data_IF_733295401578
#
_entry.id   IF_733295401578
#
_cell.length_a   1.000
_cell.length_b   1.000
_cell.length_c   1.000
_cell.angle_alpha   90.00
_cell.angle_beta   90.00
_cell.angle_gamma   90.00
#
_symmetry.space_group_name_H-M   'P 1'
#
loop_
_entity.id
_entity.type
_entity.pdbx_description
1 polymer ?
#
# COMPACT_ATOMS: atom_id res chain seq x y z
N UNK A 1 -0.61 25.69 8.38
CA UNK A 1 -1.49 25.47 6.85
C UNK A 1 -0.59 26.13 5.66
N UNK A 2 -0.67 25.49 4.48
CA UNK A 2 -0.32 26.08 3.44
C UNK A 2 -1.41 27.45 2.41
N UNK A 3 -0.48 28.45 2.06
CA UNK A 3 -1.52 29.69 1.84
C UNK A 3 -1.06 29.33 -0.50
N UNK A 4 -2.10 29.44 -0.52
CA UNK A 4 -1.50 29.67 -2.37
C UNK A 4 -1.72 31.26 -3.10
N UNK A 5 -1.03 31.61 -4.07
CA UNK A 5 -1.75 32.43 -4.62
C UNK A 5 -2.70 32.22 -5.85
N UNK A 6 -3.83 32.75 -5.49
CA UNK A 6 -4.88 32.39 -6.90
C UNK A 6 -5.51 33.89 -7.19
N UNK A 7 -5.80 33.75 -8.67
CA UNK A 7 -7.23 34.76 -8.92
C UNK A 7 -8.42 34.32 -8.97
N UNK A 8 -9.41 35.49 -8.61
CA UNK A 8 -10.67 35.74 -9.44
C UNK A 8 -11.08 36.15 -10.17
N UNK A 9 -12.48 35.98 -10.36
CA UNK A 9 -12.90 35.63 -11.96
C UNK A 9 -12.82 37.82 -12.33
N UNK A 10 -12.38 38.18 -11.50
CA UNK A 10 -12.46 39.66 -12.04
C UNK A 10 -10.69 39.97 -11.70
N UNK A 11 -9.93 39.29 -11.73
CA UNK A 11 -8.75 39.59 -12.18
C UNK A 11 -7.72 40.10 -10.87
N UNK A 12 -8.15 39.92 -9.66
CA UNK A 12 -7.46 40.23 -8.37
C UNK A 12 -6.98 39.12 -7.85
N UNK A 13 -5.78 39.19 -7.63
CA UNK A 13 -5.08 37.97 -6.54
C UNK A 13 -5.51 37.72 -5.45
N UNK A 14 -6.07 36.47 -4.71
CA UNK A 14 -6.48 35.80 -3.63
C UNK A 14 -5.40 35.27 -3.06
N UNK A 15 -5.88 34.77 -1.60
CA UNK A 15 -4.97 33.70 -0.85
C UNK A 15 -6.10 32.83 -1.05
N UNK A 16 -5.64 31.27 -0.51
CA UNK A 16 -6.49 30.06 -1.28
C UNK A 16 -5.63 29.40 -0.21
N UNK A 17 -6.28 28.43 0.66
CA UNK A 17 -6.02 28.03 1.56
C UNK A 17 -7.01 26.48 1.78
N UNK A 18 -6.86 25.53 2.86
CA UNK A 18 -7.97 24.46 2.79
C UNK A 18 -7.84 24.22 4.03
N UNK A 19 -9.16 24.28 4.79
CA UNK A 19 -9.44 24.34 6.52
C UNK A 19 -10.39 23.24 6.42
N UNK A 20 -10.29 22.18 7.20
CA UNK A 20 -11.66 21.15 7.80
C UNK A 20 -12.05 20.92 6.24
N UNK A 21 -11.05 20.06 5.37
CA UNK A 21 -11.33 20.01 4.22
C UNK A 21 -12.35 20.83 3.34
N UNK A 22 -12.50 21.99 3.46
CA UNK A 22 -13.12 22.53 2.79
C UNK A 22 -11.91 24.45 1.93
N UNK A 23 -12.05 24.46 0.93
CA UNK A 23 -11.16 25.49 0.35
C UNK A 23 -12.07 26.75 0.45
N UNK A 24 -11.07 27.52 0.84
CA UNK A 24 -10.90 28.84 1.49
C UNK A 24 -10.24 29.54 0.74
N UNK A 25 -11.11 31.19 0.41
CA UNK A 25 -9.86 32.58 -0.59
C UNK A 25 -10.58 33.52 0.42
N UNK A 26 -9.54 34.49 0.39
CA UNK A 26 -9.14 35.81 0.69
C UNK A 26 -8.79 36.79 -0.33
N UNK A 27 -9.34 37.96 -0.68
CA UNK A 27 -8.88 38.57 -1.84
C UNK A 27 -7.71 39.08 -1.28
N UNK A 28 -6.83 39.57 -1.95
CA UNK A 28 -5.58 40.31 -1.52
C UNK A 28 -5.96 42.15 -1.96
N UNK A 29 -6.83 42.15 -2.66
CA UNK A 29 -6.94 43.58 -3.07
C UNK A 29 -6.00 44.14 -3.94
N UNK A 30 -5.65 43.27 -4.89
CA UNK A 30 -4.66 43.96 -5.72
C UNK A 30 -4.21 42.93 -7.08
N UNK A 31 -4.11 43.59 -7.88
CA UNK A 31 -3.71 43.00 -9.71
C UNK A 31 -2.64 43.19 -9.87
N UNK A 32 -1.46 43.04 -8.89
CA UNK A 32 0.06 43.39 -9.30
C UNK A 32 0.51 42.37 -8.30
N UNK A 33 0.98 41.57 -9.18
CA UNK A 33 1.35 40.01 -8.75
C UNK A 33 2.59 40.90 -7.70
N UNK A 34 3.92 41.44 -7.81
CA UNK A 34 4.78 41.56 -6.68
C UNK A 34 4.01 41.71 -5.25
N UNK A 35 2.89 42.91 -5.22
CA UNK A 35 2.50 43.30 -4.10
C UNK A 35 1.58 42.37 -3.54
N UNK A 36 1.06 41.16 -4.26
CA UNK A 36 0.32 40.07 -4.15
C UNK A 36 1.32 39.07 -3.03
N UNK A 37 2.50 39.32 -3.84
CA UNK A 37 3.11 37.73 -3.18
C UNK A 37 3.32 38.55 -1.73
N UNK A 38 3.98 40.07 -1.64
CA UNK A 38 4.05 40.57 -0.49
C UNK A 38 2.99 40.33 0.71
N UNK A 39 1.70 40.72 0.19
CA UNK A 39 0.38 40.48 1.02
C UNK A 39 -0.07 39.18 1.07
N UNK A 40 0.70 37.83 0.31
CA UNK A 40 0.33 36.83 0.61
C UNK A 40 1.55 36.29 1.93
N UNK A 41 2.70 36.72 1.96
CA UNK A 41 3.86 36.96 2.84
C UNK A 41 3.05 37.23 4.34
N UNK A 42 2.24 38.24 4.48
CA UNK A 42 2.33 39.04 5.32
C UNK A 42 0.44 38.03 5.95
N UNK A 43 -0.18 38.20 4.99
CA UNK A 43 -1.73 36.80 5.58
C UNK A 43 -0.52 35.72 5.95
N UNK A 44 0.41 35.18 5.62
CA UNK A 44 0.84 33.94 5.85
C UNK A 44 1.62 34.46 7.33
N UNK A 45 2.08 34.85 7.46
CA UNK A 45 3.13 35.55 8.88
C UNK A 45 1.61 35.97 10.09
N UNK A 46 0.73 36.62 9.44
CA UNK A 46 -0.64 36.80 10.46
C UNK A 46 -1.64 35.84 10.94
N UNK A 47 -1.81 34.71 9.74
CA UNK A 47 -2.60 33.47 10.02
C UNK A 47 -1.67 32.12 10.23
N UNK A 48 -0.22 32.45 10.26
CA UNK A 48 0.35 31.55 10.95
C UNK A 48 0.06 30.81 12.51
N UNK A 49 -0.53 30.22 12.83
CA UNK A 49 -0.61 29.39 14.18
C UNK A 49 0.65 29.50 14.50
N UNK A 50 0.93 30.15 15.85
CA UNK A 50 2.31 29.46 16.67
C UNK A 50 2.31 28.55 16.70
N UNK A 51 4.10 28.14 15.84
CA UNK A 51 4.69 27.01 15.62
C UNK A 51 4.51 26.66 16.99
N UNK A 52 3.42 25.54 17.55
CA UNK A 52 3.49 24.78 18.54
C UNK A 52 4.83 23.86 18.71
N UNK A 53 5.80 24.71 19.52
CA UNK A 53 6.81 23.71 20.34
C UNK A 53 6.66 22.09 20.34
N UNK A 54 7.07 21.33 19.30
CA UNK A 54 6.77 20.14 19.61
C UNK A 54 7.61 19.71 20.22
N UNK A 55 6.77 19.29 21.54
CA UNK A 55 7.52 18.92 23.05
C UNK A 55 7.06 17.46 23.40
N UNK A 56 5.59 17.32 22.66
CA UNK A 56 5.14 15.53 22.78
C UNK A 56 5.13 15.06 21.69
N UNK A 57 5.09 13.41 22.13
CA UNK A 57 4.74 12.82 20.94
C UNK A 57 3.38 12.89 20.37
N UNK A 58 2.30 13.76 20.98
CA UNK A 58 0.55 14.01 20.47
C UNK A 58 1.68 15.08 19.57
N UNK A 59 2.25 15.75 19.88
CA UNK A 59 2.56 17.06 19.13
C UNK A 59 3.28 16.61 17.42
N UNK A 60 4.33 15.63 17.93
CA UNK A 60 4.95 15.06 16.45
C UNK A 60 4.23 14.35 15.61
N UNK A 61 2.97 13.39 16.35
CA UNK A 61 1.95 12.56 15.62
C UNK A 61 0.72 13.63 14.80
N UNK A 62 0.41 15.02 15.47
CA UNK A 62 -0.37 15.67 14.72
C UNK A 62 0.29 16.25 13.26
N UNK A 63 1.50 16.92 13.62
CA UNK A 63 2.41 17.86 12.77
C UNK A 63 2.59 16.40 11.86
N UNK A 64 3.27 15.52 11.88
CA UNK A 64 3.31 14.27 10.89
C UNK A 64 2.45 14.03 10.32
N UNK A 65 1.07 13.94 10.74
CA UNK A 65 -0.06 13.81 9.96
C UNK A 65 -0.57 14.92 9.27
N UNK A 66 -0.71 16.23 9.70
CA UNK A 66 -0.94 17.11 8.72
C UNK A 66 -0.26 17.61 7.74
N UNK A 67 0.86 17.03 7.48
CA UNK A 67 2.28 17.43 6.65
C UNK A 67 2.08 15.69 5.32
N UNK A 68 1.73 14.93 6.08
CA UNK A 68 1.28 14.03 5.14
C UNK A 68 -0.54 14.03 4.14
N UNK A 69 -1.10 14.71 5.49
CA UNK A 69 -2.44 14.80 4.32
C UNK A 69 -1.78 15.51 3.18
N UNK A 70 -0.93 16.26 3.03
CA UNK A 70 -0.78 16.97 1.51
C UNK A 70 -0.21 16.18 0.81
N UNK A 71 0.44 15.03 0.93
CA UNK A 71 1.64 14.27 0.37
C UNK A 71 1.29 12.79 -0.14
N UNK A 72 0.38 12.36 0.70
CA UNK A 72 0.22 10.87 1.08
C UNK A 72 -1.33 10.11 0.13
N UNK A 73 -1.13 9.38 -0.03
CA UNK A 73 -2.57 8.42 -0.89
C UNK A 73 -3.06 8.01 -0.23
N UNK A 74 -2.91 7.71 1.53
CA UNK A 74 -3.94 7.18 2.58
C UNK A 74 -3.66 8.11 3.52
N UNK A 75 -3.77 9.16 4.11
CA UNK A 75 -3.88 9.79 5.28
C UNK A 75 -4.66 9.02 6.64
N UNK A 76 -5.61 8.58 6.15
CA UNK A 76 -6.90 7.78 6.89
C UNK A 76 -6.02 6.94 7.53
N UNK A 77 -5.13 6.37 6.87
CA UNK A 77 -4.65 5.05 7.32
C UNK A 77 -3.17 4.96 8.83
N UNK A 78 -2.73 6.11 8.07
CA UNK A 78 -1.56 6.99 9.09
C UNK A 78 -2.12 7.36 10.65
N UNK A 79 -3.41 8.28 10.68
CA UNK A 79 -4.16 8.73 11.40
C UNK A 79 -4.57 7.26 12.63
N UNK A 80 -5.03 6.36 11.70
CA UNK A 80 -5.37 4.97 12.32
C UNK A 80 -4.47 4.47 13.27
N UNK A 81 -3.40 4.11 12.76
CA UNK A 81 -2.16 3.65 13.39
C UNK A 81 -1.77 4.47 14.30
N UNK A 82 -1.47 5.49 14.16
CA UNK A 82 -1.22 6.76 15.18
C UNK A 82 -2.15 6.75 16.38
N UNK A 83 -3.42 6.72 16.12
CA UNK A 83 -4.37 6.72 17.42
C UNK A 83 -4.11 6.18 18.82
N UNK A 84 -3.88 4.62 18.72
CA UNK A 84 -3.23 4.17 19.83
C UNK A 84 -2.42 4.12 20.50
N UNK A 85 -1.41 5.28 19.74
CA UNK A 85 -0.15 5.89 19.80
C UNK A 85 -0.28 6.99 20.63
N UNK A 86 -0.81 7.64 20.47
CA UNK A 86 -1.11 9.00 20.88
C UNK A 86 -2.00 8.98 21.87
N UNK A 87 -3.00 7.66 22.63
CA UNK A 87 -3.75 7.08 23.32
C UNK A 87 -2.74 7.04 24.32
N UNK A 88 -1.52 6.46 24.15
CA UNK A 88 -1.11 5.54 25.59
C UNK A 88 0.14 6.63 25.23
N UNK A 89 0.89 7.03 24.48
CA UNK A 89 2.17 7.50 24.91
C UNK A 89 1.81 8.61 24.45
N UNK A 90 0.99 9.73 24.45
CA UNK A 90 0.97 11.37 23.49
C UNK A 90 1.51 12.23 24.67
N UNK A 91 1.57 11.83 25.61
CA UNK A 91 1.63 12.94 26.47
C UNK A 91 3.14 12.64 27.11
N UNK A 92 3.76 11.98 26.16
CA UNK A 92 5.20 11.92 26.76
C UNK A 92 6.12 12.77 26.20
N UNK A 93 7.33 13.42 26.56
CA UNK A 93 8.19 13.96 25.70
C UNK A 93 8.74 13.27 25.01
N UNK A 94 9.02 13.73 23.87
CA UNK A 94 9.78 12.91 23.06
C UNK A 94 11.74 12.63 22.86
N UNK A 95 12.01 13.08 24.01
CA UNK A 95 13.03 12.86 24.36
C UNK A 95 12.88 11.72 25.32
N UNK A 96 11.38 11.28 26.44
CA UNK A 96 11.50 10.26 26.95
C UNK A 96 11.01 8.96 26.40
N UNK A 97 10.90 8.86 25.25
CA UNK A 97 10.39 7.33 24.65
C UNK A 97 12.07 6.82 24.42
N UNK A 98 11.70 5.74 25.08
CA UNK A 98 12.83 4.64 25.40
C UNK A 98 12.39 2.84 24.77
N UNK A 99 13.15 2.65 25.12
CA UNK A 99 12.74 1.15 24.30
C UNK A 99 11.62 0.16 25.23
N UNK A 100 12.24 0.69 26.43
CA UNK A 100 11.26 0.60 27.90
C UNK A 100 9.68 1.02 27.59
N UNK A 101 9.17 1.85 27.32
CA UNK A 101 8.29 2.72 27.12
C UNK A 101 7.81 1.81 25.63
N UNK A 102 8.34 2.05 24.73
CA UNK A 102 7.74 0.71 23.68
C UNK A 102 7.62 -0.74 24.10
N UNK A 103 7.76 -1.25 25.20
CA UNK A 103 7.62 -2.25 25.90
C UNK A 103 6.22 -2.41 26.60
N UNK A 104 6.29 -1.45 27.35
CA UNK A 104 4.84 -0.71 28.09
C UNK A 104 3.53 -0.60 27.12
N UNK A 105 4.37 -0.14 25.85
CA UNK A 105 3.24 -0.04 25.03
C UNK A 105 2.66 -1.20 24.72
N UNK A 106 3.53 -2.09 24.65
CA UNK A 106 3.17 -3.50 23.88
C UNK A 106 2.51 -4.07 24.34
N UNK A 107 2.72 -4.44 25.91
CA UNK A 107 2.22 -5.27 26.81
C UNK A 107 0.46 -4.14 27.12
N UNK A 108 0.56 -3.39 26.90
CA UNK A 108 -0.97 -2.36 27.42
C UNK A 108 -1.74 -2.60 25.77
N UNK A 109 -0.85 -2.47 24.59
CA UNK A 109 -2.17 -2.66 23.25
C UNK A 109 -2.50 -4.11 23.06
N UNK A 110 -1.67 -5.56 23.71
CA UNK A 110 -2.58 -6.43 23.92
C UNK A 110 -3.27 -6.65 22.30
N UNK A 111 -2.40 -6.81 21.17
CA UNK A 111 -2.68 -6.69 19.65
C UNK A 111 -1.15 -7.83 19.14
N UNK A 112 -1.73 -8.48 18.01
CA UNK A 112 -0.66 -9.30 17.53
C UNK A 112 0.55 -8.21 16.90
N UNK A 113 1.71 -9.12 17.49
CA UNK A 113 3.20 -8.39 17.12
C UNK A 113 3.01 -7.29 15.64
N UNK A 114 2.61 -8.27 14.59
CA UNK A 114 2.55 -7.25 13.02
C UNK A 114 1.91 -6.47 13.33
N UNK A 115 0.73 -5.79 14.16
CA UNK A 115 -0.13 -4.71 14.41
C UNK A 115 0.90 -4.18 15.23
N UNK A 116 1.46 -4.12 16.42
CA UNK A 116 2.14 -3.55 16.98
C UNK A 116 3.27 -3.29 16.87
N UNK A 117 4.07 -3.62 15.80
CA UNK A 117 5.53 -3.33 14.78
C UNK A 117 5.07 -1.98 14.27
N UNK A 118 3.63 -2.79 13.47
CA UNK A 118 3.18 -1.55 12.56
C UNK A 118 2.67 -0.22 13.22
N UNK A 119 2.17 -0.06 14.16
CA UNK A 119 1.99 1.06 14.88
C UNK A 119 3.40 1.89 15.47
N UNK A 120 4.42 1.29 15.59
CA UNK A 120 5.57 1.85 16.33
C UNK A 120 6.40 2.03 15.15
N UNK A 121 5.87 1.26 13.83
CA UNK A 121 6.89 2.01 12.69
C UNK A 121 6.31 2.82 12.03
N UNK A 122 5.06 3.32 12.52
CA UNK A 122 4.50 4.82 11.91
C UNK A 122 5.01 5.71 12.62
N UNK A 123 4.78 5.30 14.22
CA UNK A 123 6.00 6.35 15.06
C UNK A 123 7.04 6.58 15.23
N UNK A 124 7.97 5.67 14.53
CA UNK A 124 9.22 5.83 14.51
C UNK A 124 9.65 6.71 13.25
N UNK A 125 8.65 6.48 11.53
CA UNK A 125 8.82 7.47 11.10
C UNK A 125 8.14 8.46 11.33
N UNK A 126 7.09 9.13 12.61
CA UNK A 126 7.00 10.02 12.63
C UNK A 126 7.83 10.90 13.30
N UNK A 127 9.07 10.13 14.23
CA UNK A 127 9.61 10.96 14.80
C UNK A 127 11.10 11.33 14.17
N UNK A 128 11.37 10.02 12.94
CA UNK A 128 12.48 10.24 12.01
C UNK A 128 11.85 11.79 11.22
N UNK A 129 10.99 11.81 10.87
CA UNK A 129 10.56 13.06 10.42
C UNK A 129 10.50 14.49 10.84
N UNK A 130 10.18 14.31 12.15
CA UNK A 130 9.80 15.50 13.05
C UNK A 130 11.93 15.69 13.25
N UNK A 131 12.43 14.73 13.42
CA UNK A 131 13.92 15.14 13.74
C UNK A 131 14.32 15.62 12.25
N UNK A 132 14.48 15.02 11.16
CA UNK A 132 14.52 15.81 9.71
C UNK A 132 14.46 17.03 9.51
N UNK A 133 12.98 17.59 9.90
CA UNK A 133 12.26 18.81 9.83
C UNK A 133 12.32 19.84 10.81
N UNK A 134 12.18 19.76 11.84
CA UNK A 134 11.93 20.15 12.67
C UNK A 134 13.50 20.77 13.75
N UNK A 135 14.13 19.61 13.88
CA UNK A 135 15.44 19.46 14.22
C UNK A 135 15.75 19.11 15.54
N UNK A 136 14.59 17.88 15.82
CA UNK A 136 14.55 17.56 17.01
C UNK A 136 14.94 16.51 17.57
N UNK A 137 15.97 16.70 18.95
CA UNK A 137 16.73 14.92 19.35
C UNK A 137 15.87 14.31 19.35
N UNK A 138 16.15 13.23 19.25
CA UNK A 138 15.29 11.82 18.96
C UNK A 138 16.06 11.07 19.86
N UNK A 139 16.25 9.98 20.33
CA UNK A 139 16.68 8.91 20.50
C UNK A 139 15.94 7.59 20.34
N UNK A 140 16.97 6.91 19.74
CA UNK A 140 16.75 5.63 18.76
C UNK A 140 16.00 4.69 20.16
N UNK A 141 15.15 3.78 19.63
CA UNK A 141 14.55 2.84 20.88
C UNK A 141 14.49 1.33 19.69
N UNK A 142 14.70 -0.06 20.35
CA UNK A 142 14.08 -1.09 19.15
C UNK A 142 12.50 -1.25 19.33
N UNK A 143 12.31 -2.19 18.56
CA UNK A 143 10.87 -2.95 18.22
C UNK A 143 10.35 -3.63 19.78
N UNK A 144 8.93 -3.31 20.61
CA UNK A 144 9.37 -3.93 21.23
C UNK A 144 8.66 -5.49 21.24
N UNK A 145 8.35 -6.04 20.17
CA UNK A 145 8.25 -7.31 20.00
C UNK A 145 9.07 -7.80 18.65
N UNK A 146 9.25 -9.38 18.50
CA UNK A 146 9.56 -9.77 17.08
C UNK A 146 8.85 -9.80 16.34
N UNK A 147 9.25 -10.28 15.05
CA UNK A 147 8.89 -10.34 13.60
C UNK A 147 7.71 -11.24 13.89
N UNK A 148 6.74 -10.71 12.88
CA UNK A 148 5.74 -12.16 12.92
C UNK A 148 6.53 -12.82 12.01
N UNK A 149 6.33 -14.17 12.10
CA UNK A 149 6.73 -14.84 11.28
C UNK A 149 6.42 -14.92 10.03
N UNK A 150 7.21 -14.91 8.70
CA UNK A 150 6.49 -15.00 6.91
C UNK A 150 5.43 -15.85 6.98
N UNK A 151 4.45 -15.65 6.03
CA UNK A 151 3.08 -16.36 5.89
C UNK A 151 3.42 -17.36 4.59
N UNK A 152 3.66 -18.37 4.91
CA UNK A 152 4.09 -19.65 3.81
C UNK A 152 2.81 -19.77 3.75
N UNK A 153 1.88 -19.44 2.90
CA UNK A 153 0.87 -19.81 2.37
C UNK A 153 0.45 -19.73 0.60
N UNK A 154 0.48 -20.78 0.13
CA UNK A 154 0.53 -20.72 -1.11
C UNK A 154 -0.92 -22.06 -1.54
N UNK A 155 -1.35 -22.50 -2.71
CA UNK A 155 -2.37 -23.19 -3.04
C UNK A 155 -1.87 -24.56 -3.86
N UNK A 156 -2.08 -25.38 -3.91
CA UNK A 156 -1.61 -26.08 -4.76
C UNK A 156 -2.07 -26.30 -6.56
N UNK A 157 -1.86 -26.99 -7.47
CA UNK A 157 -2.81 -26.45 -8.54
C UNK A 157 -4.19 -27.78 -8.32
N UNK A 158 -4.30 -28.28 -7.60
CA UNK A 158 -5.28 -28.94 -7.53
C UNK A 158 -5.90 -28.15 -6.93
N UNK A 159 -5.86 -27.74 -5.44
CA UNK A 159 -6.61 -26.81 -4.86
C UNK A 159 -7.12 -25.72 -6.04
N UNK A 160 -6.19 -24.62 -6.76
CA UNK A 160 -6.95 -23.66 -7.26
C UNK A 160 -7.74 -24.08 -8.58
N UNK A 161 -7.70 -25.35 -9.31
CA UNK A 161 -8.69 -26.08 -9.87
C UNK A 161 -9.97 -26.03 -9.27
N UNK A 162 -9.60 -26.56 -7.55
CA UNK A 162 -11.38 -26.88 -6.94
C UNK A 162 -11.84 -25.80 -6.60
N UNK A 163 -11.00 -25.01 -6.55
CA UNK A 163 -11.52 -23.09 -6.16
C UNK A 163 -12.29 -22.51 -7.52
N UNK A 164 -11.52 -22.25 -8.66
CA UNK A 164 -12.00 -21.95 -9.49
C UNK A 164 -13.72 -22.71 -10.16
N UNK A 165 -13.27 -24.01 -9.71
CA UNK A 165 -14.50 -25.15 -10.36
C UNK A 165 -16.09 -24.42 -9.27
N UNK A 166 -15.41 -23.98 -8.16
CA UNK A 166 -16.44 -23.85 -7.14
C UNK A 166 -17.32 -22.01 -6.76
N UNK A 167 -16.33 -21.58 -8.37
CA UNK A 167 -16.74 -19.69 -8.22
C UNK A 167 -18.05 -20.25 -9.28
N UNK A 168 -19.03 -19.71 -8.26
CA UNK A 168 -20.37 -19.10 -9.11
C UNK A 168 -20.00 -17.60 -9.89
N UNK A 169 -19.45 -17.11 -9.15
CA UNK A 169 -19.69 -15.52 -9.93
C UNK A 169 -18.07 -15.85 -10.87
N UNK A 170 -18.64 -14.96 -12.16
CA UNK A 170 -17.53 -14.88 -13.45
C UNK A 170 -16.18 -14.11 -12.73
N UNK A 171 -17.01 -12.90 -12.06
CA UNK A 171 -15.85 -12.00 -11.83
C UNK A 171 -14.63 -12.53 -10.96
N UNK A 172 -15.10 -13.12 -9.50
CA UNK A 172 -14.62 -14.27 -9.07
C UNK A 172 -13.15 -14.95 -9.86
N UNK A 173 -13.99 -15.95 -10.45
CA UNK A 173 -13.43 -16.64 -11.34
C UNK A 173 -11.98 -16.24 -12.01
N UNK A 174 -12.44 -15.17 -12.95
CA UNK A 174 -11.66 -13.84 -13.29
C UNK A 174 -10.70 -13.18 -12.56
N UNK A 175 -10.86 -13.21 -11.36
CA UNK A 175 -9.86 -12.60 -10.54
C UNK A 175 -8.78 -13.43 -10.16
N UNK A 176 -9.31 -14.60 -9.83
CA UNK A 176 -8.22 -15.49 -9.41
C UNK A 176 -7.98 -16.24 -10.02
N UNK A 177 -7.90 -15.91 -11.57
CA UNK A 177 -7.08 -16.54 -13.06
C UNK A 177 -6.19 -15.83 -13.09
N UNK A 178 -6.66 -14.25 -13.23
CA UNK A 178 -5.38 -12.78 -12.87
C UNK A 178 -4.16 -12.68 -12.54
N UNK A 179 -5.02 -13.25 -10.85
CA UNK A 179 -4.20 -13.09 -9.56
C UNK A 179 -2.95 -14.06 -9.56
N UNK A 180 -3.06 -15.75 -10.00
CA UNK A 180 -2.38 -16.75 -10.24
C UNK A 180 -1.57 -16.41 -11.17
N UNK A 181 -2.04 -15.77 -12.37
CA UNK A 181 -1.39 -16.08 -13.79
C UNK A 181 -0.55 -14.83 -14.05
N UNK A 182 -0.62 -13.47 -12.79
CA UNK A 182 -0.01 -12.43 -13.14
C UNK A 182 0.92 -11.99 -11.90
N UNK A 183 0.47 -13.01 -10.80
CA UNK A 183 0.62 -12.48 -9.38
C UNK A 183 0.78 -11.00 -9.05
N UNK A 184 -0.25 -10.12 -9.68
CA UNK A 184 -0.34 -8.86 -9.46
C UNK A 184 -1.39 -8.26 -8.10
N UNK A 185 -1.00 -7.94 -7.25
CA UNK A 185 -1.64 -7.27 -6.37
C UNK A 185 -3.09 -7.12 -6.37
N UNK A 186 -3.84 -7.15 -5.57
CA UNK A 186 -5.41 -7.49 -5.50
C UNK A 186 -6.36 -6.05 -6.42
N UNK A 187 -5.75 -5.35 -5.58
CA UNK A 187 -5.93 -3.54 -5.66
C UNK A 187 -5.71 -3.61 -7.33
N UNK A 188 -4.78 -3.95 -7.66
CA UNK A 188 -3.99 -3.66 -9.10
C UNK A 188 -5.25 -4.51 -10.12
N UNK A 189 -5.68 -5.31 -9.71
CA UNK A 189 -5.96 -6.36 -10.59
C UNK A 189 -7.64 -5.40 -10.51
N UNK A 190 -8.11 -5.42 -9.38
CA UNK A 190 -9.44 -4.93 -9.19
C UNK A 190 -9.57 -3.36 -9.84
N UNK A 191 -8.83 -2.94 -9.99
CA UNK A 191 -8.42 -1.37 -10.78
C UNK A 191 -8.35 -1.02 -12.61
N UNK A 192 -7.87 -2.96 -12.92
CA UNK A 192 -7.79 -3.17 -14.51
C UNK A 192 -9.15 -2.49 -15.23
N UNK A 193 -8.34 -2.35 -16.57
CA UNK A 193 -9.54 -1.47 -17.02
C UNK A 193 -9.34 -2.11 -18.22
N UNK A 194 -10.41 -2.18 -19.34
CA UNK A 194 -10.09 -2.87 -20.75
C UNK A 194 -8.65 -2.79 -21.73
N UNK A 195 -9.02 -1.04 -21.78
CA UNK A 195 -8.01 -0.65 -22.02
C UNK A 195 -6.36 -0.41 -21.92
N UNK A 196 -6.28 -1.20 -21.04
CA UNK A 196 -5.06 -1.87 -20.27
C UNK A 196 -4.31 -2.91 -21.08
N UNK A 197 -5.38 -3.67 -21.92
CA UNK A 197 -4.97 -5.14 -22.34
C UNK A 197 -4.40 -5.04 -24.09
N UNK A 198 -3.45 -5.19 -23.83
CA UNK A 198 -3.01 -5.04 -25.56
C UNK A 198 -3.08 -6.94 -25.98
N UNK A 199 -4.19 -6.77 -26.98
CA UNK A 199 -4.52 -8.17 -27.36
C UNK A 199 -3.35 -8.67 -28.39
N UNK A 200 -2.67 -7.65 -29.14
CA UNK A 200 -1.81 -8.12 -30.29
C UNK A 200 -0.44 -9.03 -29.35
N UNK A 201 -0.67 -8.09 -28.65
CA UNK A 201 1.08 -8.81 -27.80
C UNK A 201 0.98 -9.64 -26.52
N UNK A 202 -0.46 -9.56 -26.38
CA UNK A 202 -0.52 -10.75 -25.42
C UNK A 202 -0.09 -10.12 -23.91
N UNK A 203 -0.23 -8.90 -23.66
CA UNK A 203 0.26 -8.37 -22.19
C UNK A 203 -0.84 -7.27 -21.30
N UNK A 204 -0.87 -7.30 -20.36
CA UNK A 204 -1.71 -6.85 -19.59
C UNK A 204 -0.93 -5.62 -18.70
N UNK A 205 -1.35 -3.99 -18.91
CA UNK A 205 -0.71 -3.01 -18.50
C UNK A 205 -1.40 -2.73 -16.87
N UNK A 206 -0.58 -2.99 -15.60
CA UNK A 206 -1.16 -2.68 -14.44
C UNK A 206 -1.01 -0.94 -14.39
N UNK A 207 -0.82 -0.25 -14.96
CA UNK A 207 -0.37 1.11 -14.71
C UNK A 207 0.88 1.79 -14.36
N UNK A 208 0.82 3.17 -13.66
CA UNK A 208 1.54 3.64 -13.31
C UNK A 208 2.20 3.06 -11.78
N UNK A 209 3.60 3.31 -11.44
CA UNK A 209 3.81 3.23 -10.40
C UNK A 209 3.27 3.99 -9.28
N UNK A 210 2.76 3.39 -8.15
CA UNK A 210 2.35 3.49 -6.99
C UNK A 210 2.93 4.14 -5.44
N UNK A 211 3.91 5.12 -5.16
CA UNK A 211 5.22 5.03 -4.31
C UNK A 211 6.40 4.05 -4.79
N UNK A 212 6.35 3.26 -3.59
CA UNK A 212 7.55 1.93 -4.10
C UNK A 212 6.92 0.78 -4.89
N UNK A 213 6.03 1.37 -4.99
CA UNK A 213 5.02 -0.29 -5.73
C UNK A 213 4.95 -0.34 -7.14
N UNK A 214 6.22 -1.23 -7.75
CA UNK A 214 5.90 -1.14 -8.91
C UNK A 214 4.93 -1.97 -9.19
N UNK A 215 4.60 -1.77 -10.52
CA UNK A 215 3.18 -2.29 -11.65
C UNK A 215 3.93 -2.45 -13.03
N UNK A 216 4.56 -3.87 -13.38
CA UNK A 216 5.08 -4.28 -14.60
C UNK A 216 3.97 -4.15 -15.39
N UNK A 217 4.06 -4.03 -16.49
CA UNK A 217 3.49 -4.63 -17.86
C UNK A 217 4.02 -6.49 -17.96
N UNK A 218 2.51 -7.04 -17.72
CA UNK A 218 2.88 -8.17 -17.22
C UNK A 218 1.97 -9.39 -18.80
N UNK A 219 2.86 -10.08 -19.05
CA UNK A 219 2.68 -10.92 -20.63
C UNK A 219 0.76 -11.96 -20.30
N UNK A 220 0.47 -12.53 -20.68
CA UNK A 220 -0.72 -13.10 -20.67
C UNK A 220 -0.54 -14.71 -20.75
N UNK A 221 -0.36 -15.71 -19.92
CA UNK A 221 -0.69 -17.31 -20.94
C UNK A 221 -2.45 -17.16 -21.40
N UNK A 222 -2.01 -18.29 -21.70
CA UNK A 222 -3.51 -18.89 -22.70
C UNK A 222 -4.29 -18.67 -21.49
N UNK A 223 -4.50 -19.27 -20.64
CA UNK A 223 -5.61 -19.18 -19.20
C UNK A 223 -6.20 -18.14 -19.02
N UNK A 224 -5.29 -17.14 -19.22
CA UNK A 224 -5.34 -15.69 -18.56
C UNK A 224 -6.04 -15.18 -19.83
N UNK A 225 -5.73 -15.08 -21.13
CA UNK A 225 -6.28 -14.52 -22.34
C UNK A 225 -7.35 -15.24 -22.84
N UNK A 226 -7.56 -16.56 -22.30
CA UNK A 226 -8.57 -17.55 -22.73
C UNK A 226 -10.13 -16.54 -21.62
N UNK A 227 -9.30 -16.63 -20.14
CA UNK A 227 -10.53 -15.87 -19.05
C UNK A 227 -11.11 -14.75 -20.03
N UNK A 228 -9.81 -13.77 -20.00
CA UNK A 228 -10.30 -12.38 -20.63
C UNK A 228 -11.03 -12.16 -21.70
N UNK A 229 -10.59 -12.91 -22.76
CA UNK A 229 -11.79 -12.93 -24.03
C UNK A 229 -12.82 -13.03 -23.87
N UNK A 230 -13.30 -14.08 -22.82
CA UNK A 230 -14.61 -14.50 -22.52
C UNK A 230 -15.31 -12.99 -21.80
N UNK A 231 -14.66 -12.42 -20.57
CA UNK A 231 -15.12 -11.73 -19.76
C UNK A 231 -15.09 -10.24 -21.13
N UNK A 232 -14.54 -10.25 -22.05
CA UNK A 232 -14.55 -9.00 -22.53
C UNK A 232 -15.73 -8.89 -23.74
N UNK A 233 -16.13 -10.46 -23.95
CA UNK A 233 -17.35 -10.30 -24.73
C UNK A 233 -18.83 -9.81 -23.94
N UNK A 234 -18.47 -10.21 -22.68
CA UNK A 234 -19.79 -10.42 -21.68
C UNK A 234 -19.77 -8.53 -20.76
N UNK A 235 -18.79 -8.00 -20.94
CA UNK A 235 -18.31 -6.48 -19.64
C UNK A 235 -19.47 -5.06 -20.58
N UNK A 236 -20.07 -5.15 -19.45
CA UNK A 236 -20.85 -3.94 -19.21
C UNK A 236 -20.62 -2.53 -18.80
N UNK A 237 -19.56 -3.17 -18.45
CA UNK A 237 -18.34 -1.74 -17.82
C UNK A 237 -16.56 -1.43 -18.85
N UNK A 238 -16.56 -0.72 -18.07
CA UNK A 238 -14.55 -0.45 -18.48
C UNK A 238 -13.85 -1.39 -17.58
N UNK A 239 -14.36 -1.54 -16.98
CA UNK A 239 -13.67 -2.37 -15.57
C UNK A 239 -13.51 -4.12 -15.68
N UNK A 240 -12.98 -4.67 -15.94
CA UNK A 240 -12.34 -6.13 -15.99
C UNK A 240 -12.59 -6.92 -15.31
N UNK A 241 -12.43 -6.10 -13.94
CA UNK A 241 -13.46 -6.95 -12.21
C UNK A 241 -14.56 -6.05 -12.33
N UNK A 242 -15.90 -6.79 -13.09
CA UNK A 242 -17.03 -5.63 -12.34
C UNK A 242 -17.86 -6.88 -12.24
N UNK A 243 -19.39 -6.14 -11.44
CA UNK A 243 -20.77 -6.92 -11.17
C UNK A 243 -21.76 -5.88 -11.88
N UNK A 244 -22.54 -6.43 -12.65
CA UNK A 244 -23.74 -5.68 -13.10
C UNK A 244 -23.36 -4.22 -13.62
N UNK A 245 -22.10 -3.93 -14.20
CA UNK A 245 -21.78 -2.77 -14.79
C UNK A 245 -20.90 -1.60 -14.24
N UNK A 246 -20.85 -2.40 -12.89
CA UNK A 246 -20.06 -1.30 -11.52
C UNK A 246 -19.14 -1.92 -11.45
N UNK A 247 -17.65 -1.64 -11.12
CA UNK A 247 -16.51 -2.08 -10.78
C UNK A 247 -16.41 -2.69 -9.15
N UNK A 248 -15.88 -3.58 -9.19
CA UNK A 248 -15.50 -4.38 -8.02
C UNK A 248 -14.34 -3.83 -7.28
N UNK A 249 -14.55 -3.18 -5.86
CA UNK A 249 -13.16 -2.64 -5.14
C UNK A 249 -12.64 -3.97 -4.28
N UNK A 250 -13.20 -4.85 -4.01
CA UNK A 250 -12.76 -5.89 -3.49
C UNK A 250 -13.45 -7.63 -3.35
N UNK A 251 -12.54 -8.60 -3.38
CA UNK A 251 -13.38 -10.01 -3.58
C UNK A 251 -13.00 -10.16 -2.74
N UNK A 252 -12.70 -9.82 -1.43
CA UNK A 252 -13.00 -10.61 -0.18
C UNK A 252 -14.24 -11.34 0.41
N UNK A 253 -15.16 -10.67 0.16
CA UNK A 253 -16.57 -11.38 0.50
C UNK A 253 -17.03 -12.96 -0.48
N UNK A 254 -16.82 -12.40 -1.59
CA UNK A 254 -16.90 -13.70 -2.29
C UNK A 254 -15.78 -14.79 -2.20
N UNK A 255 -14.53 -14.52 -2.27
CA UNK A 255 -13.36 -15.01 -2.03
C UNK A 255 -14.39 -16.00 -0.69
N UNK A 256 -13.80 -15.59 0.21
CA UNK A 256 -14.54 -16.12 1.81
C UNK A 256 -15.50 -17.46 1.50
N UNK A 257 -16.35 -17.14 0.86
CA UNK A 257 -17.70 -17.93 0.73
C UNK A 257 -17.98 -18.88 -0.24
N UNK A 258 -16.60 -18.56 -1.58
CA UNK A 258 -16.07 -19.64 -2.09
C UNK A 258 -15.06 -20.67 -1.56
N UNK A 259 -13.96 -20.06 -0.93
CA UNK A 259 -13.25 -21.11 -0.12
C UNK A 259 -13.39 -21.79 1.16
N UNK A 260 -14.80 -20.98 1.72
CA UNK A 260 -15.61 -22.12 2.80
C UNK A 260 -16.09 -23.47 2.01
N UNK A 261 -16.55 -23.10 0.65
CA UNK A 261 -17.06 -24.59 -0.06
C UNK A 261 -15.92 -25.60 -0.29
N UNK A 262 -14.60 -25.24 -0.42
CA UNK A 262 -13.91 -25.95 -0.69
C UNK A 262 -12.88 -26.81 0.74
N UNK A 263 -13.09 -26.01 1.89
CA UNK A 263 -12.41 -26.28 3.26
C UNK A 263 -11.38 -25.32 2.96
N UNK A 264 -11.36 -24.44 2.65
CA UNK A 264 -9.95 -23.10 2.95
C UNK A 264 -10.70 -22.56 3.04
N UNK A 265 -11.11 -22.05 4.48
CA UNK A 265 -11.67 -21.28 5.41
C UNK A 265 -11.22 -19.41 5.52
N UNK A 266 -9.33 -19.73 5.31
CA UNK A 266 -8.38 -18.96 5.86
C UNK A 266 -7.90 -18.50 4.45
N UNK A 267 -8.20 -18.91 3.46
CA UNK A 267 -7.62 -18.10 2.02
C UNK A 267 -7.57 -17.17 2.03
N UNK A 268 -6.90 -15.67 1.61
CA UNK A 268 -7.02 -14.65 1.73
C UNK A 268 -6.15 -14.22 -0.20
N UNK A 269 -6.52 -12.28 -0.10
CA UNK A 269 -6.38 -12.31 -1.33
C UNK A 269 -4.89 -12.49 -1.91
N UNK A 270 -4.35 -12.18 -0.61
CA UNK A 270 -2.55 -12.11 -1.02
C UNK A 270 -1.96 -13.83 -1.72
N UNK A 271 -2.91 -14.77 -1.23
CA UNK A 271 -2.38 -15.68 -0.91
C UNK A 271 -2.10 -16.44 -2.65
N UNK A 272 -2.76 -15.82 -3.89
CA UNK A 272 -2.87 -16.33 -5.28
C UNK A 272 -1.20 -15.42 -5.76
N UNK A 273 -0.65 -14.40 -5.64
CA UNK A 273 0.53 -14.19 -5.56
C UNK A 273 1.65 -14.78 -4.91
N UNK A 274 0.93 -14.91 -4.02
CA UNK A 274 2.51 -16.06 -3.20
C UNK A 274 2.39 -17.85 -4.02
N UNK A 275 1.17 -17.87 -4.67
CA UNK A 275 1.03 -19.23 -5.59
C UNK A 275 2.15 -19.27 -6.64
N UNK A 276 1.34 -18.05 -7.10
CA UNK A 276 2.26 -17.84 -8.67
C UNK A 276 4.00 -17.51 -8.28
N UNK A 277 4.17 -16.97 -7.41
CA UNK A 277 5.51 -16.84 -7.09
C UNK A 277 6.08 -17.89 -6.90
N UNK A 278 5.42 -18.84 -5.65
CA UNK A 278 5.98 -19.95 -5.05
C UNK A 278 6.10 -21.11 -6.26
N UNK A 279 4.95 -21.31 -6.84
CA UNK A 279 4.88 -21.96 -8.38
C UNK A 279 6.36 -22.06 -9.50
N UNK A 280 6.24 -20.40 -9.88
CA UNK A 280 7.65 -20.24 -10.96
C UNK A 280 9.26 -20.87 -9.68
N UNK A 281 8.89 -20.96 -8.80
CA UNK A 281 10.35 -21.19 -8.10
C UNK A 281 10.59 -22.43 -7.98
N UNK A 282 9.20 -23.63 -7.44
CA UNK A 282 9.21 -24.88 -8.00
C UNK A 282 9.69 -25.12 -9.59
N UNK A 283 9.41 -24.38 -10.71
CA UNK A 283 9.65 -24.54 -11.88
C UNK A 283 10.97 -24.01 -12.29
N UNK A 284 11.66 -23.75 -11.58
CA UNK A 284 12.93 -23.04 -11.20
C UNK A 284 12.96 -22.33 -12.58
N UNK A 285 12.77 -21.19 -11.96
CA UNK A 285 12.45 -19.76 -12.82
C UNK A 285 13.35 -18.88 -12.35
N UNK A 286 13.79 -18.12 -12.58
CA UNK A 286 15.09 -17.41 -12.02
C UNK A 286 14.27 -15.95 -11.00
N UNK A 287 15.22 -15.72 -10.08
CA UNK A 287 14.47 -14.45 -9.02
C UNK A 287 14.20 -13.93 -9.89
N UNK A 288 14.89 -12.93 -10.36
CA UNK A 288 14.83 -11.84 -11.48
C UNK A 288 13.86 -11.72 -12.60
N UNK A 289 13.67 -12.71 -12.98
CA UNK A 289 11.90 -12.96 -13.98
C UNK A 289 10.90 -13.32 -13.23
N UNK A 290 10.87 -13.72 -12.17
CA UNK A 290 9.81 -13.74 -10.91
C UNK A 290 9.42 -12.29 -10.65
N UNK A 291 10.74 -11.38 -9.56
CA UNK A 291 10.57 -10.14 -9.64
C UNK A 291 9.84 -9.30 -10.64
N UNK A 292 10.34 -9.51 -12.10
CA UNK A 292 9.81 -8.74 -12.64
C UNK A 292 8.28 -8.64 -12.88
N UNK A 293 8.03 -10.19 -13.48
CA UNK A 293 6.35 -10.39 -13.47
C UNK A 293 5.12 -9.92 -12.16
N UNK A 294 6.13 -10.10 -11.14
CA UNK A 294 5.42 -10.02 -10.05
C UNK A 294 5.30 -8.28 -9.54
N UNK A 295 6.44 -7.69 -10.07
CA UNK A 295 6.54 -6.00 -9.70
C UNK A 295 6.91 -6.39 -8.22
N UNK A 296 8.34 -7.56 -7.43
CA UNK A 296 8.99 -7.38 -6.57
C UNK A 296 10.33 -7.09 -7.05
N UNK A 297 11.02 -6.90 -6.02
CA UNK A 297 12.50 -7.16 -6.20
C UNK A 297 13.10 -8.64 -5.91
N UNK A 298 14.16 -8.94 -6.93
CA UNK A 298 14.54 -10.58 -7.01
C UNK A 298 15.32 -10.82 -5.28
N UNK A 299 15.63 -10.50 -4.62
CA UNK A 299 16.22 -9.97 -3.54
C UNK A 299 15.47 -10.13 -2.14
N UNK A 300 13.84 -9.69 -2.75
CA UNK A 300 12.85 -10.45 -1.88
C UNK A 300 12.19 -11.33 -1.94
N UNK A 301 12.29 -11.63 -3.70
CA UNK A 301 11.57 -13.36 -4.01
C UNK A 301 12.51 -14.23 -3.65
N UNK A 302 13.84 -14.15 -3.51
CA UNK A 302 14.57 -15.32 -2.78
C UNK A 302 14.56 -15.37 -1.77
N UNK A 303 14.76 -14.15 -0.93
CA UNK A 303 14.54 -14.04 0.87
C UNK A 303 12.79 -15.05 0.96
N UNK A 304 11.91 -14.38 0.46
CA UNK A 304 10.24 -15.66 0.60
C UNK A 304 10.07 -16.56 0.33
N UNK A 305 10.65 -16.81 -0.79
CA UNK A 305 9.94 -18.12 -1.34
C UNK A 305 11.30 -19.37 -1.93
N UNK A 306 12.78 -18.79 -2.03
CA UNK A 306 13.86 -19.41 -2.34
C UNK A 306 13.62 -20.84 -2.07
N UNK A 307 13.15 -20.87 -0.63
CA UNK A 307 13.01 -22.27 0.35
C UNK A 307 12.17 -23.58 -0.51
N UNK A 308 11.37 -22.87 -1.69
CA UNK A 308 10.69 -23.94 -2.21
C UNK A 308 11.08 -24.09 -3.63
N UNK A 309 12.43 -23.93 -3.78
CA UNK A 309 13.34 -24.47 -4.80
C UNK A 309 13.71 -25.94 -4.76
N UNK A 310 13.33 -26.83 -5.82
CA UNK A 310 13.81 -28.04 -5.67
C UNK A 310 15.26 -28.59 -5.40
N UNK A 311 15.72 -27.58 -6.17
CA UNK A 311 17.41 -28.29 -5.86
C UNK A 311 18.12 -27.25 -4.88
N UNK A 312 17.34 -26.82 -3.44
CA UNK A 312 17.79 -25.37 -2.98
C UNK A 312 18.94 -26.00 -2.29
N UNK A 313 20.43 -25.74 -2.50
CA UNK A 313 21.59 -25.73 -1.96
C UNK A 313 22.00 -27.45 -2.60
N UNK A 314 21.20 -28.45 -3.05
CA UNK A 314 21.74 -29.59 -3.44
C UNK A 314 22.74 -28.91 -4.95
N UNK A 315 22.88 -28.64 -5.83
CA UNK A 315 23.95 -28.59 -6.44
C UNK A 315 25.06 -28.19 -5.84
N UNK A 316 24.83 -26.75 -5.13
CA UNK A 316 26.22 -26.16 -4.69
C UNK A 316 26.90 -27.82 -3.59
N UNK A 317 26.19 -28.37 -2.62
CA UNK A 317 26.66 -29.37 -1.85
C UNK A 317 27.19 -30.30 -3.41
N UNK A 318 26.77 -30.66 -4.28
CA UNK A 318 27.24 -31.74 -5.28
C UNK A 318 28.35 -30.96 -5.36
N UNK A 319 29.31 -30.02 -5.80
CA UNK A 319 30.12 -29.30 -6.11
C UNK A 319 31.29 -29.85 -5.02
N UNK A 320 31.05 -29.82 -3.64
CA UNK A 320 31.74 -30.26 -2.65
C UNK A 320 32.46 -31.95 -2.55
N UNK A 321 33.26 -31.90 -3.60
CA UNK A 321 33.63 -33.27 -3.61
C UNK A 321 35.09 -33.57 -2.86
N UNK A 322 35.22 -34.74 -2.21
CA UNK A 322 36.65 -34.86 -1.60
C UNK A 322 36.98 -35.96 -1.65
#
# INVERSE_FOLDING_TARGET
>A
MRYYLGTNRAGFYEVRWTENAQGKSSSLRTKNKELAKERLAQFAAEHSKPIHEIKTIRDVCNAYLFEKESVHQYPKETAHKLKPIKEYLGDLLVTQVTSKKAKDYYHWRQKANSTVRSEIGYLKAALKWAKETEGIEIRTFDHPCPPSPARDKWITRTQARDLLDACVSHHLRLFIVLAIGTGQRSISICQLVWSAINWDEATIDFGENVGNKHRPVAPMNDQVRRELQIAYQMRLSDHVIEWNGKPIKDVKCALRRTAKKVGHETLGKHVFRHTCATWMVMERRSYEEIGKLIGSRAETVERVYGHHHPDYLRDAANTLKF
#
